data_IF_547104899337
#
_entry.id   IF_547104899337
#
_cell.length_a   1.000
_cell.length_b   1.000
_cell.length_c   1.000
_cell.angle_alpha   90.00
_cell.angle_beta   90.00
_cell.angle_gamma   90.00
#
_symmetry.space_group_name_H-M   'P 1'
#
loop_
_entity.id
_entity.type
_entity.pdbx_description
1 polymer ?
#
# COMPACT_ATOMS: atom_id res chain seq x y z
N UNK A 1 -4.71 13.74 -3.36
CA UNK A 1 -5.23 12.72 -3.10
C UNK A 1 -5.11 12.23 -4.63
N UNK A 2 -5.02 10.43 -4.66
CA UNK A 2 -5.26 9.94 -5.55
C UNK A 2 -6.48 8.83 -5.60
N UNK A 3 -7.33 8.80 -5.10
CA UNK A 3 -8.33 8.01 -4.75
C UNK A 3 -9.72 8.45 -6.02
N UNK A 4 -9.57 7.30 -6.93
CA UNK A 4 -10.65 7.49 -8.25
C UNK A 4 -9.76 7.36 -9.20
N UNK A 5 -8.70 8.18 -9.21
CA UNK A 5 -7.71 8.04 -10.19
C UNK A 5 -6.74 7.29 -10.72
N UNK A 6 -6.72 7.27 -11.67
CA UNK A 6 -5.20 6.02 -12.42
C UNK A 6 -4.46 6.15 -11.38
N UNK A 7 -3.59 5.20 -11.12
CA UNK A 7 -2.43 5.33 -10.03
C UNK A 7 -1.35 5.66 -11.31
N UNK A 8 -0.47 6.55 -10.59
CA UNK A 8 0.57 6.94 -11.26
C UNK A 8 1.67 5.97 -12.37
N UNK A 9 1.75 6.15 -13.35
CA UNK A 9 2.58 5.20 -14.44
C UNK A 9 4.21 5.16 -13.84
N UNK A 10 4.87 4.41 -13.93
CA UNK A 10 6.48 4.01 -13.96
C UNK A 10 7.21 3.10 -14.25
N UNK A 11 8.24 3.30 -14.79
CA UNK A 11 9.23 2.05 -14.88
C UNK A 11 10.68 2.29 -13.94
N UNK A 12 11.17 1.32 -13.02
CA UNK A 12 12.02 1.43 -11.87
C UNK A 12 12.78 -0.24 -12.09
N UNK A 13 14.21 0.33 -11.25
CA UNK A 13 14.47 -1.40 -11.04
C UNK A 13 13.77 -1.47 -9.73
N UNK A 14 13.44 -2.78 -9.22
CA UNK A 14 13.19 -3.16 -8.06
C UNK A 14 13.89 -4.65 -8.10
N UNK A 15 13.79 -5.18 -6.62
CA UNK A 15 14.31 -6.46 -5.95
C UNK A 15 13.06 -7.51 -5.78
N UNK A 16 12.85 -8.89 -7.18
CA UNK A 16 11.91 -9.81 -6.31
C UNK A 16 12.54 -10.86 -5.92
N UNK A 17 12.04 -11.39 -5.10
CA UNK A 17 12.50 -13.00 -4.46
C UNK A 17 14.06 -12.82 -4.70
N UNK A 18 14.72 -12.06 -4.44
CA UNK A 18 16.27 -11.88 -4.21
C UNK A 18 16.95 -11.63 -5.43
N UNK A 19 16.26 -11.10 -6.80
CA UNK A 19 16.85 -10.57 -8.08
C UNK A 19 16.37 -9.67 -8.19
N UNK A 20 17.79 -8.67 -9.15
CA UNK A 20 17.87 -7.27 -9.29
C UNK A 20 16.83 -7.69 -11.11
N UNK A 21 15.40 -6.79 -11.21
CA UNK A 21 14.68 -6.51 -12.29
C UNK A 21 14.90 -5.11 -12.67
N UNK A 22 14.92 -5.11 -13.83
CA UNK A 22 14.95 -3.54 -14.37
C UNK A 22 13.97 -4.00 -15.34
N UNK A 23 13.22 -2.15 -15.56
CA UNK A 23 12.15 -2.02 -16.18
C UNK A 23 10.60 -2.68 -15.57
N UNK A 24 10.40 -2.98 -14.47
CA UNK A 24 9.41 -3.11 -13.36
C UNK A 24 8.48 -2.17 -13.11
N UNK A 25 7.16 -1.99 -13.07
CA UNK A 25 6.35 -1.77 -13.52
C UNK A 25 4.67 -2.28 -13.18
N UNK A 26 3.67 -1.20 -12.97
CA UNK A 26 2.49 -1.87 -11.74
C UNK A 26 1.48 -2.09 -13.00
N UNK A 27 2.06 -1.16 -13.99
CA UNK A 27 1.11 -1.95 -15.25
C UNK A 27 1.16 -2.92 -15.75
N UNK A 28 1.74 -4.07 -15.60
CA UNK A 28 2.45 -5.69 -15.62
C UNK A 28 0.96 -6.39 -14.87
N UNK A 29 0.55 -5.31 -13.92
CA UNK A 29 -0.53 -6.09 -13.15
C UNK A 29 -2.19 -5.52 -13.59
N UNK A 30 -2.11 -4.47 -14.80
CA UNK A 30 -3.51 -4.40 -15.02
C UNK A 30 -4.16 -4.62 -15.72
N UNK A 31 -5.71 -5.47 -15.42
CA UNK A 31 -6.33 -6.49 -16.38
C UNK A 31 -6.31 -7.62 -15.86
N UNK A 32 -4.94 -7.51 -14.71
CA UNK A 32 -4.70 -8.92 -14.35
C UNK A 32 -5.14 -9.48 -12.56
N UNK A 33 -4.74 -8.42 -11.83
CA UNK A 33 -4.81 -8.56 -10.15
C UNK A 33 -4.83 -7.14 -9.29
N UNK A 34 -5.39 -7.31 -8.59
CA UNK A 34 -5.35 -6.19 -7.51
C UNK A 34 -3.83 -5.82 -6.89
N UNK A 35 -3.58 -4.55 -6.65
CA UNK A 35 -1.85 -3.87 -6.36
C UNK A 35 -2.23 -3.69 -5.29
N UNK A 36 -1.70 -4.01 -3.83
CA UNK A 36 -1.60 -3.15 -2.44
C UNK A 36 0.21 -3.08 -3.07
N UNK A 37 0.06 -1.46 -3.27
CA UNK A 37 1.70 -0.63 -3.26
C UNK A 37 1.85 0.28 -1.99
N UNK A 38 2.98 0.06 -1.37
CA UNK A 38 2.87 0.52 -0.02
C UNK A 38 4.61 1.41 -0.52
N UNK A 39 4.55 2.38 0.26
CA UNK A 39 5.96 2.63 0.36
C UNK A 39 6.28 3.09 1.80
N UNK A 40 7.79 2.64 2.33
CA UNK A 40 7.91 2.84 3.16
C UNK A 40 9.67 3.79 3.23
N UNK A 41 9.99 4.18 4.61
CA UNK A 41 11.21 5.79 4.22
C UNK A 41 11.96 4.72 4.09
N UNK A 42 12.98 3.98 4.80
CA UNK A 42 14.35 3.52 4.77
C UNK A 42 14.81 2.56 4.55
N UNK A 43 15.27 1.53 4.12
CA UNK A 43 15.95 0.18 4.30
C UNK A 43 16.85 0.10 5.75
N UNK A 44 17.38 -0.62 6.26
CA UNK A 44 18.22 -0.75 7.93
C UNK A 44 17.26 0.15 8.94
N UNK A 45 16.02 0.16 8.75
CA UNK A 45 15.68 1.48 9.95
C UNK A 45 14.53 0.41 10.90
N UNK A 46 13.62 1.03 11.71
CA UNK A 46 13.25 0.17 13.28
C UNK A 46 12.08 -0.48 13.07
N UNK A 47 11.07 0.49 12.12
CA UNK A 47 9.67 0.51 11.67
C UNK A 47 9.44 -0.68 10.74
N UNK A 48 10.01 -0.16 9.29
CA UNK A 48 10.16 -0.97 8.00
C UNK A 48 9.87 -2.08 7.85
N UNK A 49 11.10 -3.10 8.87
CA UNK A 49 11.17 -4.17 8.60
C UNK A 49 10.57 -5.39 9.56
N UNK A 50 9.89 -4.99 10.43
CA UNK A 50 8.26 -5.41 11.02
C UNK A 50 7.02 -5.27 9.69
N UNK A 51 6.70 -4.07 9.01
CA UNK A 51 5.87 -4.04 8.12
C UNK A 51 6.29 -4.87 6.81
N UNK A 52 7.77 -4.82 6.54
CA UNK A 52 7.91 -6.06 5.58
C UNK A 52 8.06 -7.06 5.38
N UNK A 53 8.00 -7.75 6.75
CA UNK A 53 8.08 -8.89 6.97
C UNK A 53 6.66 -9.47 7.33
N UNK A 54 5.93 -8.58 7.91
CA UNK A 54 4.51 -9.10 8.32
C UNK A 54 3.88 -8.74 6.63
N UNK A 55 3.81 -8.05 6.12
CA UNK A 55 3.41 -8.35 4.47
C UNK A 55 3.94 -9.69 3.80
N UNK A 56 5.04 -9.85 4.18
CA UNK A 56 5.53 -11.50 3.88
C UNK A 56 4.94 -12.37 4.58
N UNK A 57 4.90 -12.34 5.80
CA UNK A 57 3.75 -13.38 6.57
C UNK A 57 2.64 -13.44 6.06
N UNK A 58 1.66 -12.31 5.29
CA UNK A 58 0.48 -11.97 5.19
C UNK A 58 0.32 -12.75 3.33
N UNK A 59 1.65 -13.08 2.93
CA UNK A 59 1.63 -12.75 1.16
C UNK A 59 0.37 -14.03 0.77
N UNK A 60 0.08 -15.33 1.46
CA UNK A 60 -1.01 -16.14 0.74
C UNK A 60 -2.27 -15.40 0.95
N UNK A 61 -2.73 -14.90 1.98
CA UNK A 61 -4.02 -14.14 2.29
C UNK A 61 -4.44 -13.17 0.91
N UNK A 62 -3.06 -12.56 0.75
CA UNK A 62 -3.39 -11.14 -0.74
C UNK A 62 -3.34 -12.07 -2.06
N UNK A 63 -2.52 -13.25 -1.80
CA UNK A 63 -2.38 -14.33 -3.30
C UNK A 63 -4.03 -14.80 -3.40
N UNK A 64 -4.96 -15.35 -2.31
CA UNK A 64 -6.21 -15.99 -2.52
C UNK A 64 -7.23 -14.78 -2.78
N UNK A 65 -7.06 -13.48 -2.57
CA UNK A 65 -7.62 -12.45 -2.99
C UNK A 65 -7.34 -11.67 -4.12
N UNK A 66 -6.77 -12.87 -5.26
CA UNK A 66 -5.88 -12.14 -6.78
C UNK A 66 -5.06 -10.96 -6.99
N UNK A 67 -4.56 -10.38 -5.11
CA UNK A 67 -4.11 -8.84 -5.05
C UNK A 67 -2.14 -9.46 -5.05
N UNK A 68 -1.43 -9.25 -6.11
CA UNK A 68 -0.31 -8.41 -5.59
C UNK A 68 0.25 -7.48 -4.15
N UNK A 69 1.51 -7.48 -3.78
CA UNK A 69 1.74 -6.58 -3.03
C UNK A 69 2.87 -6.34 -3.61
N UNK A 70 3.85 -5.02 -3.17
CA UNK A 70 4.67 -4.38 -4.11
C UNK A 70 5.17 -3.13 -2.57
N UNK A 71 6.30 -3.22 -2.49
CA UNK A 71 7.04 -2.24 -1.54
C UNK A 71 7.82 -1.37 -2.35
N UNK A 72 8.22 0.03 -1.84
CA UNK A 72 8.79 0.86 -2.78
C UNK A 72 9.38 1.91 -1.46
N UNK A 73 10.79 2.35 -1.96
CA UNK A 73 11.20 3.27 -0.98
C UNK A 73 12.07 4.14 -2.05
N UNK A 74 13.15 5.23 -1.22
CA UNK A 74 13.61 5.78 -1.71
C UNK A 74 15.21 5.16 -1.65
N UNK A 75 15.50 4.08 -1.64
CA UNK A 75 16.90 3.49 -1.44
C UNK A 75 16.86 2.68 -2.67
N UNK A 76 18.54 2.77 -3.14
CA UNK A 76 18.64 1.80 -4.30
C UNK A 76 18.85 0.21 -4.84
N UNK A 77 18.44 -0.21 -5.43
CA UNK A 77 18.15 -1.51 -5.74
C UNK A 77 19.17 -2.45 -5.15
N UNK A 78 20.79 -2.09 -4.77
CA UNK A 78 21.60 -2.79 -4.02
C UNK A 78 21.34 -2.59 -2.52
N UNK A 79 20.90 -1.52 -1.81
CA UNK A 79 20.50 -1.50 -0.61
C UNK A 79 19.29 -2.68 -0.33
N UNK A 80 17.96 -2.33 -1.04
CA UNK A 80 17.06 -3.54 -1.17
C UNK A 80 17.35 -5.25 -1.08
N UNK A 81 18.70 -5.00 -2.53
CA UNK A 81 19.27 -6.87 -2.13
C UNK A 81 20.01 -7.02 -1.41
N UNK A 82 20.83 -6.23 -0.45
CA UNK A 82 21.60 -6.40 0.12
C UNK A 82 20.69 -6.87 1.95
N UNK A 83 20.00 -5.92 2.03
CA UNK A 83 18.69 -6.08 3.37
C UNK A 83 18.26 -7.45 3.29
N UNK A 84 17.67 -7.71 1.85
CA UNK A 84 16.98 -9.25 1.67
C UNK A 84 18.24 -10.55 2.22
N UNK A 85 19.19 -10.32 1.94
CA UNK A 85 20.51 -11.38 2.12
C UNK A 85 20.60 -11.23 3.95
N UNK A 86 20.28 -10.56 4.69
CA UNK A 86 20.55 -10.07 5.94
C UNK A 86 19.38 -10.87 6.95
N UNK A 87 20.20 -11.82 7.95
CA UNK A 87 19.08 -12.60 8.24
C UNK A 87 18.10 -11.95 9.20
N UNK A 88 16.99 -12.01 9.32
CA UNK A 88 15.85 -11.17 10.37
C UNK A 88 16.61 -11.07 11.80
N UNK A 89 17.13 -11.98 12.54
CA UNK A 89 17.53 -11.74 13.74
C UNK A 89 18.52 -10.25 14.14
N UNK A 90 19.59 -10.63 12.66
CA UNK A 90 20.44 -9.24 12.60
C UNK A 90 19.53 -7.80 12.67
N UNK A 91 18.06 -7.31 12.06
CA UNK A 91 17.55 -6.61 11.85
C UNK A 91 17.55 -6.48 10.19
N UNK A 92 17.53 -7.93 9.81
CA UNK A 92 17.43 -8.00 8.04
C UNK A 92 15.95 -8.53 7.91
N UNK A 93 15.51 -8.49 6.75
CA UNK A 93 14.51 -9.03 6.21
C UNK A 93 14.57 -10.16 4.79
N UNK A 94 15.38 -10.97 5.54
CA UNK A 94 15.57 -12.34 4.92
C UNK A 94 14.19 -13.12 4.77
N UNK A 95 13.61 -13.91 3.54
CA UNK A 95 12.61 -14.34 3.39
C UNK A 95 11.92 -13.40 2.57
N UNK A 96 12.04 -11.97 2.29
CA UNK A 96 10.86 -11.39 1.78
C UNK A 96 10.78 -11.64 0.32
N UNK A 97 9.58 -12.12 -0.52
CA UNK A 97 9.68 -12.76 -2.10
C UNK A 97 9.23 -11.53 -2.94
N UNK A 98 7.97 -10.62 -2.39
CA UNK A 98 7.40 -9.58 -2.86
C UNK A 98 8.34 -8.58 -3.73
N UNK A 99 7.78 -7.69 -4.38
CA UNK A 99 8.94 -6.64 -5.49
C UNK A 99 8.99 -5.65 -4.38
N UNK A 100 10.31 -5.13 -4.09
CA UNK A 100 11.12 -3.74 -3.55
C UNK A 100 11.45 -3.18 -4.69
N UNK A 101 10.32 -2.08 -4.87
CA UNK A 101 11.45 -0.84 -5.90
C UNK A 101 11.71 0.29 -5.54
N UNK A 102 13.24 0.58 -6.61
CA UNK A 102 14.15 1.19 -6.10
C UNK A 102 13.52 2.69 -6.47
N UNK A 103 12.87 3.81 -5.66
CA UNK A 103 12.63 5.34 -6.22
C UNK A 103 13.82 5.99 -6.02
N UNK A 104 15.10 5.59 -6.88
CA UNK A 104 16.28 6.25 -6.62
C UNK A 104 16.33 8.34 -6.45
N UNK A 105 15.43 8.05 -7.55
CA UNK A 105 15.28 9.83 -7.77
C UNK A 105 13.71 10.55 -7.51
N UNK A 106 13.17 9.57 -6.48
CA UNK A 106 12.17 9.75 -5.89
C UNK A 106 10.66 10.27 -6.51
N UNK A 107 10.95 10.05 -7.79
CA UNK A 107 9.72 10.89 -8.81
C UNK A 107 8.59 9.79 -8.51
N UNK A 108 8.62 8.28 -8.20
CA UNK A 108 7.42 7.58 -8.10
C UNK A 108 6.68 8.24 -6.28
N UNK A 109 7.79 8.81 -5.37
CA UNK A 109 6.86 9.01 -3.79
C UNK A 109 6.66 10.10 -4.22
N UNK A 110 7.14 11.04 -4.88
CA UNK A 110 6.45 12.65 -5.49
C UNK A 110 4.99 12.55 -6.19
N UNK A 111 4.91 11.56 -7.00
CA UNK A 111 3.54 11.43 -8.20
C UNK A 111 2.76 10.40 -7.47
N UNK A 112 3.25 9.83 -6.26
CA UNK A 112 1.91 9.35 -5.11
C UNK A 112 1.39 9.99 -4.00
N UNK A 113 2.10 11.39 -4.05
CA UNK A 113 1.96 12.46 -3.22
C UNK A 113 2.81 12.16 -1.44
N UNK A 114 3.12 11.40 -1.62
CA UNK A 114 3.92 10.69 -0.17
C UNK A 114 5.40 10.99 0.15
N UNK A 115 6.08 11.69 -0.44
CA UNK A 115 7.41 12.43 -0.71
C UNK A 115 7.91 13.16 0.52
N UNK A 116 8.17 12.76 1.37
CA UNK A 116 8.52 14.04 2.82
C UNK A 116 9.85 14.69 2.24
N UNK A 117 9.92 15.89 2.69
CA UNK A 117 10.98 17.24 2.48
C UNK A 117 10.29 17.67 0.98
N UNK A 118 10.88 18.98 0.68
CA UNK A 118 10.74 19.89 0.38
C UNK A 118 11.96 20.57 -0.78
N UNK A 119 11.63 20.23 -2.28
CA UNK A 119 12.97 20.65 -3.18
C UNK A 119 12.00 22.22 -3.71
N UNK A 120 12.98 23.45 -3.53
CA UNK A 120 12.21 24.61 -4.01
C UNK A 120 13.52 25.21 -4.33
N UNK A 121 13.47 26.63 -5.37
CA UNK A 121 14.44 27.08 -5.87
C UNK A 121 14.55 28.39 -5.23
N UNK A 122 15.66 28.66 -4.70
CA UNK A 122 16.26 30.16 -3.69
C UNK A 122 15.79 31.21 -4.58
N UNK A 123 16.08 32.42 -3.66
CA UNK A 123 16.36 33.69 -4.31
C UNK A 123 17.02 33.95 -5.39
N UNK A 124 18.34 33.47 -5.52
CA UNK A 124 19.39 33.12 -6.52
C UNK A 124 19.46 31.70 -7.61
N UNK A 125 18.04 31.71 -7.70
CA UNK A 125 18.28 30.33 -8.56
C UNK A 125 18.66 29.22 -8.40
N UNK A 126 18.92 28.78 -7.49
CA UNK A 126 19.23 27.95 -7.06
C UNK A 126 18.63 26.68 -6.29
N UNK A 127 18.34 25.49 -6.48
CA UNK A 127 18.10 24.30 -6.27
C UNK A 127 18.55 23.87 -4.64
N UNK A 128 17.64 24.07 -3.62
CA UNK A 128 17.56 24.00 -2.37
C UNK A 128 17.11 22.84 -2.37
N UNK A 129 16.88 21.81 -0.81
CA UNK A 129 16.07 20.62 -0.39
C UNK A 129 16.12 20.86 1.26
N UNK A 130 15.16 21.10 1.80
CA UNK A 130 14.57 21.53 3.14
C UNK A 130 13.89 19.76 3.61
N UNK A 131 14.22 19.06 4.73
CA UNK A 131 13.86 17.73 5.57
C UNK A 131 14.79 16.53 4.19
N UNK A 132 14.30 15.57 5.01
CA UNK A 132 14.74 14.04 4.08
C UNK A 132 13.87 14.31 3.02
N UNK A 133 14.36 13.45 1.61
CA UNK A 133 13.73 13.05 0.54
C UNK A 133 13.91 11.73 0.60
N UNK A 134 12.40 11.50 1.71
CA UNK A 134 12.62 9.88 1.88
C UNK A 134 10.68 9.84 1.79
N UNK A 135 10.09 8.63 1.36
CA UNK A 135 8.98 8.57 1.54
C UNK A 135 7.96 8.29 3.24
N UNK A 136 7.02 8.59 2.91
CA UNK A 136 5.75 8.33 4.37
C UNK A 136 5.69 7.08 3.82
N UNK A 137 4.85 6.82 5.04
CA UNK A 137 4.49 4.99 4.81
C UNK A 137 2.74 5.09 4.75
N UNK A 138 2.76 5.43 3.06
CA UNK A 138 1.68 5.43 1.98
C UNK A 138 1.54 4.17 1.48
N UNK A 139 0.18 3.67 1.56
CA UNK A 139 -0.19 2.68 1.42
C UNK A 139 -1.73 2.66 -0.13
N UNK A 140 -1.70 2.30 -1.00
CA UNK A 140 -2.59 2.86 -2.27
C UNK A 140 -3.07 0.77 -2.37
N UNK A 141 -4.48 0.89 -2.73
CA UNK A 141 -5.07 -0.22 -3.07
C UNK A 141 -5.42 0.29 -3.86
N UNK A 142 -4.89 -0.88 -5.40
CA UNK A 142 -4.96 -0.06 -7.09
C UNK A 142 -5.97 -1.18 -7.33
N UNK A 143 -7.23 -1.26 -7.67
CA UNK A 143 -7.91 -1.93 -8.80
C UNK A 143 -7.43 -2.92 -9.86
N UNK A 144 -8.20 -3.27 -10.68
CA UNK A 144 -7.61 -4.18 -11.96
C UNK A 144 -7.53 -3.41 -12.97
N UNK A 145 -8.22 -2.20 -13.19
CA UNK A 145 -8.57 -1.01 -14.07
C UNK A 145 -7.12 -0.23 -14.03
N UNK A 146 -6.30 -0.12 -13.05
CA UNK A 146 -5.12 0.02 -12.68
C UNK A 146 -5.85 1.66 -11.59
N UNK A 147 -7.15 1.57 -11.44
CA UNK A 147 -7.58 2.69 -10.52
C UNK A 147 -7.35 2.44 -8.59
N UNK A 148 -6.93 3.89 -8.42
CA UNK A 148 -6.57 3.97 -6.94
C UNK A 148 -7.95 3.73 -5.96
N UNK A 149 -8.26 2.68 -5.54
CA UNK A 149 -9.45 2.65 -4.73
C UNK A 149 -9.57 2.79 -2.75
N UNK A 150 -8.26 2.94 -2.65
CA UNK A 150 -7.88 3.03 -1.21
C UNK A 150 -6.68 3.77 -1.03
N UNK A 151 -6.36 4.86 -0.22
CA UNK A 151 -5.32 5.37 0.27
C UNK A 151 -5.00 5.78 1.64
N UNK A 152 -4.20 5.35 2.29
CA UNK A 152 -3.91 5.65 3.28
C UNK A 152 -2.43 6.34 3.73
N UNK A 153 -2.57 7.07 4.66
CA UNK A 153 -0.49 7.64 5.02
C UNK A 153 -0.36 7.82 6.09
N UNK A 154 0.55 7.23 6.47
CA UNK A 154 1.04 7.36 7.91
C UNK A 154 2.19 8.20 8.03
N UNK A 155 2.49 9.20 9.40
CA UNK A 155 3.71 9.39 9.47
C UNK A 155 5.00 8.65 9.84
N UNK A 156 6.57 8.73 9.57
CA UNK A 156 7.18 7.74 9.77
C UNK A 156 6.99 7.08 11.11
N UNK A 157 6.76 7.55 12.15
CA UNK A 157 6.69 6.55 13.09
C UNK A 157 5.67 5.47 13.70
N UNK A 158 4.83 5.52 12.65
CA UNK A 158 3.61 4.95 12.91
C UNK A 158 3.45 3.72 12.08
N UNK A 159 3.76 2.42 12.12
CA UNK A 159 3.39 1.35 11.41
C UNK A 159 2.01 1.21 11.06
N UNK A 160 1.66 0.69 9.88
CA UNK A 160 0.35 0.16 9.04
C UNK A 160 -0.40 -1.02 9.72
N UNK A 161 -1.67 -1.33 9.97
CA UNK A 161 -2.24 -2.80 9.88
C UNK A 161 -2.78 -3.31 8.34
N UNK A 162 -2.11 -4.50 8.69
CA UNK A 162 -2.25 -5.17 7.14
C UNK A 162 -3.40 -6.04 7.19
N UNK A 163 -3.96 -6.18 8.50
CA UNK A 163 -5.84 -6.80 8.42
C UNK A 163 -6.31 -5.45 8.11
N UNK A 164 -6.65 -4.39 8.14
CA UNK A 164 -6.93 -3.60 7.47
C UNK A 164 -6.79 -3.02 6.03
N UNK A 165 -5.57 -3.43 5.88
CA UNK A 165 -5.05 -3.93 4.30
C UNK A 165 -5.88 -4.99 3.37
N UNK A 166 -5.88 -5.89 3.97
CA UNK A 166 -6.61 -7.32 3.43
C UNK A 166 -8.22 -7.16 3.49
N UNK A 167 -8.86 -6.54 4.83
CA UNK A 167 -10.09 -6.05 5.01
C UNK A 167 -10.70 -4.83 3.61
N UNK A 168 -9.29 -4.58 3.70
CA UNK A 168 -10.40 -2.89 2.43
C UNK A 168 -10.03 -3.79 1.00
N UNK A 169 -9.50 -4.71 0.94
CA UNK A 169 -8.94 -5.55 -0.47
C UNK A 169 -10.80 -6.39 -0.65
N UNK A 170 -10.85 -7.01 0.43
CA UNK A 170 -11.91 -8.11 0.73
C UNK A 170 -13.21 -6.77 0.28
N UNK A 171 -13.77 -5.74 1.00
CA UNK A 171 -14.67 -4.96 0.74
C UNK A 171 -15.13 -4.20 -0.56
N UNK A 172 -13.56 -3.92 -1.21
CA UNK A 172 -13.51 -3.79 -2.95
C UNK A 172 -13.99 -5.01 -3.28
N UNK A 173 -13.30 -5.87 -3.61
CA UNK A 173 -14.44 -6.96 -4.40
C UNK A 173 -15.84 -7.41 -3.67
N UNK A 174 -15.81 -7.70 -2.60
CA UNK A 174 -17.45 -7.26 -2.17
C UNK A 174 -18.19 -6.89 -2.77
N UNK A 175 -18.02 -5.09 -3.35
CA UNK A 175 -19.01 -4.03 -3.86
C UNK A 175 -18.96 -4.85 -5.11
N UNK A 176 -17.32 -5.13 -6.21
CA UNK A 176 -17.31 -5.35 -7.43
C UNK A 176 -18.07 -6.43 -7.73
N UNK A 177 -18.03 -7.00 -6.90
CA UNK A 177 -18.70 -8.98 -7.12
C UNK A 177 -20.73 -8.82 -6.90
N UNK A 178 -20.96 -8.09 -5.78
CA UNK A 178 -22.41 -8.11 -5.71
C UNK A 178 -23.29 -6.00 -5.93
N UNK A 179 -22.49 -5.11 -6.04
CA UNK A 179 -22.73 -3.89 -5.99
C UNK A 179 -23.21 -3.28 -4.52
N UNK A 180 -22.95 -4.30 -3.49
CA UNK A 180 -23.36 -3.79 -2.27
C UNK A 180 -22.26 -3.19 -1.56
N UNK A 181 -22.60 -1.76 -0.76
CA UNK A 181 -21.68 -1.27 0.01
C UNK A 181 -21.07 -1.74 1.13
N UNK A 182 -20.23 -1.50 1.56
CA UNK A 182 -19.71 -2.16 2.97
C UNK A 182 -19.86 -0.72 4.17
N UNK A 183 -20.45 -1.53 5.05
CA UNK A 183 -20.60 -0.14 6.07
C UNK A 183 -19.62 -0.42 6.91
N UNK A 184 -18.96 0.62 8.04
CA UNK A 184 -18.29 1.22 8.96
C UNK A 184 -17.70 -0.74 9.69
N UNK A 185 -16.47 -1.16 9.42
CA UNK A 185 -15.53 -2.06 10.16
C UNK A 185 -16.21 -3.39 9.46
N UNK A 186 -17.23 -3.62 8.18
CA UNK A 186 -17.02 -4.41 7.53
C UNK A 186 -16.19 -5.65 7.11
N UNK A 187 -16.31 -6.95 7.22
CA UNK A 187 -15.45 -7.93 7.24
C UNK A 187 -16.39 -8.89 6.31
N UNK A 188 -15.75 -10.13 5.43
CA UNK A 188 -16.67 -11.12 5.00
C UNK A 188 -17.39 -11.98 5.94
N UNK A 189 -18.93 -12.52 5.29
CA UNK A 189 -19.40 -12.83 5.96
C UNK A 189 -20.45 -11.84 7.07
N UNK A 190 -20.18 -10.79 6.97
CA UNK A 190 -20.61 -9.83 7.91
C UNK A 190 -22.27 -9.37 6.68
N UNK A 191 -23.41 -8.58 6.87
CA UNK A 191 -24.16 -7.65 6.73
C UNK A 191 -23.51 -6.69 5.56
N UNK A 192 -23.92 -6.97 4.43
CA UNK A 192 -23.54 -5.61 3.53
C UNK A 192 -24.84 -4.96 3.30
N UNK A 193 -24.85 -3.70 2.52
CA UNK A 193 -25.84 -2.92 2.38
C UNK A 193 -26.27 -2.68 0.66
N UNK A 194 -27.45 -2.78 0.09
CA UNK A 194 -27.80 -1.88 -1.07
C UNK A 194 -27.69 -0.42 -0.40
N UNK A 195 -26.88 0.31 -1.86
CA UNK A 195 -27.01 1.82 -1.64
C UNK A 195 -28.40 2.38 -2.02
N UNK A 196 -29.42 2.58 -1.31
CA UNK A 196 -30.53 2.89 -1.14
C UNK A 196 -31.33 3.04 0.05
N UNK A 197 -31.72 4.34 0.21
CA UNK A 197 -32.47 4.13 1.38
C UNK A 197 -33.39 3.59 1.80
N UNK A 198 -33.85 2.07 1.30
CA UNK A 198 -34.59 1.51 2.10
C UNK A 198 -33.57 -0.11 2.55
N UNK A 199 -32.39 -0.11 1.64
CA UNK A 199 -30.65 -0.43 2.11
C UNK A 199 -30.85 -0.27 3.38
N UNK A 200 -30.36 1.18 3.23
CA UNK A 200 -29.77 1.86 4.94
C UNK A 200 -30.61 1.29 5.70
N UNK A 201 -32.13 1.99 5.49
CA UNK A 201 -33.08 1.49 6.90
C UNK A 201 -33.40 -0.07 7.31
N UNK A 202 -32.99 -1.03 6.56
CA UNK A 202 -33.38 -2.48 6.84
C UNK A 202 -31.78 -2.94 7.73
N UNK A 203 -30.45 -2.26 7.35
CA UNK A 203 -29.74 -2.46 7.79
C UNK A 203 -29.29 -1.79 9.13
N UNK A 204 -29.98 -0.84 9.36
CA UNK A 204 -29.64 -0.01 10.42
C UNK A 204 -30.91 -0.78 11.31
N UNK A 205 -31.89 -1.28 11.02
CA UNK A 205 -32.89 -1.78 11.63
C UNK A 205 -32.11 -2.86 12.52
N UNK A 206 -31.59 -3.84 11.56
CA UNK A 206 -30.85 -5.15 12.00
C UNK A 206 -29.85 -5.38 12.83
N UNK A 207 -29.22 -3.95 13.15
CA UNK A 207 -27.87 -4.07 13.20
C UNK A 207 -27.92 -2.87 15.07
N UNK A 208 -29.26 -2.23 14.76
CA UNK A 208 -29.63 -1.30 15.97
C UNK A 208 -28.76 -1.79 17.63
N UNK A 209 -28.94 -2.80 17.99
CA UNK A 209 -28.59 -3.32 19.11
C UNK A 209 -27.34 -3.75 18.88
N UNK A 210 -26.71 -3.97 18.42
CA UNK A 210 -24.76 -4.20 17.90
C UNK A 210 -24.01 -2.43 18.11
N UNK A 211 -24.79 -1.66 17.60
CA UNK A 211 -24.59 -0.10 18.17
C UNK A 211 -24.21 -0.03 19.76
N UNK A 212 -25.43 -0.92 20.14
CA UNK A 212 -24.94 -0.20 22.06
C UNK A 212 -24.13 -0.90 22.51
N UNK A 213 -23.59 -2.24 22.40
CA UNK A 213 -22.77 -2.85 23.35
C UNK A 213 -21.58 -2.59 22.41
N UNK A 214 -21.15 -1.48 21.61
CA UNK A 214 -20.05 -0.92 21.32
C UNK A 214 -19.25 0.44 21.86
N UNK A 215 -20.17 1.01 22.58
CA UNK A 215 -20.19 2.33 23.67
C UNK A 215 -19.67 2.19 25.09
#
# INVERSE_FOLDING_TARGET
MLVGKQAPVFKATAVVNGEIVNDFSLQDYVDKKYVVFFFYPKDFTFVCPTELLGFQAALPEFTKRDTVVVGCSTDTEYSHWAWCQKPQCEGGISGVTYPLVADTNKTIADAFDVLAGERYVDENGKLQVKGELVAYRGLFLIDKQGIVRHQLVNDMPLGRSIDEAIRIVDALQHFEQYGEVCPLGWHPGQEAMQATHEGVAKYLSNNSERRMQNN
#
